data_IF_006751202782
#
_entry.id   IF_006751202782
#
_cell.length_a   1.000
_cell.length_b   1.000
_cell.length_c   1.000
_cell.angle_alpha   90.00
_cell.angle_beta   90.00
_cell.angle_gamma   90.00
#
_symmetry.space_group_name_H-M   'P 1'
#
loop_
_entity.id
_entity.type
_entity.pdbx_description
1 polymer ?
#
# COMPACT_ATOMS: atom_id res chain seq x y z
N UNK A 1 -57.67 1.43 60.01
CA UNK A 1 -57.96 1.86 61.56
C UNK A 1 -56.89 0.42 62.63
N UNK A 2 -55.62 0.89 63.12
CA UNK A 2 -55.47 0.87 64.08
C UNK A 2 -53.77 0.06 63.74
N UNK A 3 -52.92 0.49 64.96
CA UNK A 3 -51.87 1.11 65.73
C UNK A 3 -51.05 1.50 65.11
N UNK A 4 -50.05 2.50 65.21
CA UNK A 4 -48.54 2.51 65.71
C UNK A 4 -48.25 1.75 66.75
N UNK A 5 -47.07 1.15 66.87
CA UNK A 5 -45.92 1.10 68.21
C UNK A 5 -44.58 1.56 67.79
N UNK A 6 -44.46 3.03 68.39
CA UNK A 6 -43.09 3.67 68.86
C UNK A 6 -42.68 3.48 69.92
N UNK A 7 -41.25 3.45 70.43
CA UNK A 7 -40.67 3.77 71.56
C UNK A 7 -39.93 2.70 71.53
N UNK A 8 -38.43 2.58 71.74
CA UNK A 8 -37.59 3.76 72.52
C UNK A 8 -36.39 4.02 71.62
N UNK A 9 -35.55 5.07 71.88
CA UNK A 9 -35.51 6.29 72.76
C UNK A 9 -33.90 5.35 73.32
N UNK A 10 -32.87 5.37 73.55
CA UNK A 10 -31.64 6.99 73.22
C UNK A 10 -30.07 6.10 73.15
N UNK A 11 -29.08 6.51 72.36
CA UNK A 11 -28.58 8.06 72.74
C UNK A 11 -27.29 8.62 71.81
N UNK A 12 -27.14 9.55 71.46
CA UNK A 12 -26.32 10.26 71.92
C UNK A 12 -25.09 9.92 71.14
N UNK A 13 -24.29 11.20 70.25
CA UNK A 13 -23.23 11.67 69.99
C UNK A 13 -22.99 12.54 68.77
N UNK A 14 -23.26 14.12 68.75
CA UNK A 14 -22.56 14.77 67.75
C UNK A 14 -21.09 15.53 68.11
N UNK A 15 -20.08 15.05 66.86
CA UNK A 15 -19.28 15.84 66.75
C UNK A 15 -19.10 16.28 65.46
N UNK A 16 -19.16 17.41 64.54
CA UNK A 16 -19.21 18.18 63.48
C UNK A 16 -16.92 18.83 63.57
N UNK A 17 -16.64 17.71 62.42
CA UNK A 17 -15.67 18.29 62.24
C UNK A 17 -15.45 18.40 60.62
N UNK A 18 -15.05 19.57 59.95
CA UNK A 18 -14.95 20.04 58.25
C UNK A 18 -14.08 19.44 57.34
N UNK A 19 -14.27 19.09 56.45
CA UNK A 19 -13.70 18.67 55.32
C UNK A 19 -13.34 19.98 54.47
N UNK A 20 -12.08 19.77 54.84
CA UNK A 20 -10.96 20.72 53.64
C UNK A 20 -10.68 19.87 52.63
N UNK A 21 -11.34 20.72 51.92
CA UNK A 21 -10.97 20.54 50.42
C UNK A 21 -9.96 20.55 49.71
N UNK A 22 -8.91 19.54 49.73
CA UNK A 22 -7.65 19.19 48.88
C UNK A 22 -7.92 19.39 47.46
N UNK A 23 -8.19 20.52 46.81
CA UNK A 23 -7.69 20.29 45.33
C UNK A 23 -6.68 19.71 44.86
N UNK A 24 -6.36 18.55 44.90
CA UNK A 24 -5.21 17.71 43.97
C UNK A 24 -5.61 17.86 42.53
N UNK A 25 -4.42 19.14 42.05
CA UNK A 25 -4.74 18.93 40.66
C UNK A 25 -3.70 17.77 39.80
N UNK A 26 -4.64 17.15 39.01
CA UNK A 26 -4.19 15.78 38.69
C UNK A 26 -3.25 16.75 37.05
N UNK A 27 -2.42 16.75 37.02
CA UNK A 27 -1.90 17.41 36.15
C UNK A 27 -1.91 16.06 35.13
N UNK A 28 -2.63 16.42 34.15
CA UNK A 28 -3.07 16.02 32.77
C UNK A 28 -1.70 14.72 32.39
N UNK A 29 -1.78 13.57 33.03
CA UNK A 29 -1.13 12.19 32.03
C UNK A 29 -1.66 12.54 30.63
N UNK A 30 -1.22 12.70 30.13
CA UNK A 30 -1.19 12.43 28.18
C UNK A 30 -1.37 10.97 28.29
N UNK A 31 -2.69 10.28 28.23
CA UNK A 31 -2.55 8.84 27.84
C UNK A 31 -2.72 8.70 26.33
N UNK A 32 -1.57 9.05 25.76
CA UNK A 32 -1.75 8.71 23.90
C UNK A 32 -0.66 8.41 23.30
N UNK A 33 1.08 8.65 24.35
CA UNK A 33 1.92 8.26 23.55
C UNK A 33 2.56 7.34 23.88
N UNK A 34 2.45 6.26 22.84
CA UNK A 34 3.36 4.98 23.05
C UNK A 34 5.13 5.45 23.12
N UNK A 35 5.32 4.83 24.22
CA UNK A 35 6.94 4.96 24.96
C UNK A 35 7.51 4.89 23.41
N UNK A 36 8.62 6.33 23.36
CA UNK A 36 9.57 6.77 22.28
C UNK A 36 11.02 6.35 22.71
N UNK A 37 11.71 5.95 21.64
CA UNK A 37 12.96 5.51 22.14
C UNK A 37 13.94 6.89 22.22
N UNK A 38 15.04 6.61 22.19
CA UNK A 38 16.00 7.86 22.53
C UNK A 38 16.17 8.61 21.26
N UNK A 39 15.98 8.08 19.67
CA UNK A 39 15.66 8.62 18.23
C UNK A 39 14.27 9.52 18.43
N UNK A 40 13.58 9.31 19.35
CA UNK A 40 12.35 9.68 18.96
C UNK A 40 10.93 8.88 18.24
N UNK A 41 11.52 8.01 18.00
CA UNK A 41 10.35 6.62 17.44
C UNK A 41 10.14 5.44 18.30
N UNK A 42 8.87 5.14 18.06
CA UNK A 42 8.49 4.02 18.38
C UNK A 42 9.54 2.86 18.94
N UNK A 43 8.96 2.11 19.90
CA UNK A 43 10.20 0.76 19.98
C UNK A 43 9.67 -0.06 19.02
N UNK A 44 8.65 -0.59 18.11
CA UNK A 44 8.20 -1.37 17.16
C UNK A 44 7.79 -0.12 15.81
N UNK A 45 8.09 -0.32 14.96
CA UNK A 45 7.70 0.24 13.68
C UNK A 45 6.95 -0.87 12.68
N UNK A 46 5.63 -1.14 12.53
CA UNK A 46 5.35 -1.84 11.30
C UNK A 46 5.30 -1.34 10.49
N UNK A 47 6.06 -2.22 9.21
CA UNK A 47 5.96 -2.03 7.68
C UNK A 47 5.09 -3.26 6.65
N UNK A 48 4.18 -2.31 6.16
CA UNK A 48 3.13 -3.28 5.56
C UNK A 48 3.65 -3.08 3.93
N UNK A 49 3.36 -3.97 3.33
CA UNK A 49 3.38 -3.85 1.83
C UNK A 49 1.98 -4.55 0.93
N UNK A 50 1.52 -4.09 -0.06
CA UNK A 50 0.74 -4.43 -0.93
C UNK A 50 1.36 -5.62 -1.38
N UNK A 51 0.49 -6.65 -1.81
CA UNK A 51 1.53 -8.09 -2.38
C UNK A 51 1.12 -7.89 -4.00
N UNK A 52 1.47 -7.23 -4.50
CA UNK A 52 1.74 -6.89 -6.19
C UNK A 52 2.26 -8.01 -6.83
N UNK A 53 3.43 -9.03 -5.93
CA UNK A 53 3.47 -10.14 -6.27
C UNK A 53 3.50 -11.76 -5.24
N UNK A 54 2.87 -12.69 -5.89
CA UNK A 54 3.08 -13.70 -4.68
C UNK A 54 4.28 -14.90 -4.58
N UNK A 55 4.95 -14.11 -4.09
CA UNK A 55 6.05 -14.03 -3.40
C UNK A 55 6.13 -14.71 -2.13
N UNK A 56 6.71 -16.01 -1.66
CA UNK A 56 7.18 -17.02 -0.60
C UNK A 56 8.01 -16.11 -0.12
N UNK A 57 9.19 -15.37 -0.64
CA UNK A 57 10.27 -14.67 -0.60
C UNK A 57 10.22 -13.16 -0.02
N UNK A 58 8.82 -12.42 -0.31
CA UNK A 58 8.51 -11.19 -0.28
C UNK A 58 9.35 -10.55 0.99
N UNK A 59 9.25 -11.47 2.39
CA UNK A 59 10.17 -10.20 3.33
C UNK A 59 11.48 -10.51 2.89
N UNK A 60 12.10 -11.11 2.46
CA UNK A 60 13.34 -11.35 1.81
C UNK A 60 14.01 -10.32 0.91
N UNK A 61 12.87 -9.43 0.24
CA UNK A 61 13.03 -8.42 -0.81
C UNK A 61 13.02 -7.09 0.11
N UNK A 62 12.57 -7.21 1.61
CA UNK A 62 12.52 -5.71 2.30
C UNK A 62 13.53 -6.47 3.33
N UNK A 63 13.99 -6.99 3.48
CA UNK A 63 14.78 -7.15 4.64
C UNK A 63 16.35 -6.56 4.53
N UNK A 64 16.64 -5.49 3.60
CA UNK A 64 17.86 -4.56 3.19
C UNK A 64 17.32 -3.14 3.82
N UNK A 65 16.29 -3.07 3.63
CA UNK A 65 15.48 -1.96 4.08
C UNK A 65 15.11 -2.18 5.58
N UNK A 66 14.49 -3.01 6.24
CA UNK A 66 14.18 -3.29 7.64
C UNK A 66 15.24 -3.21 8.67
N UNK A 67 16.96 -3.74 7.48
CA UNK A 67 17.89 -3.52 8.68
C UNK A 67 18.03 -2.16 8.54
N UNK A 68 17.88 -1.26 7.58
CA UNK A 68 18.34 0.17 7.40
C UNK A 68 17.63 0.89 8.79
N UNK A 69 16.11 0.32 8.42
CA UNK A 69 15.44 1.35 9.27
C UNK A 69 15.56 1.02 10.48
N UNK A 70 15.74 0.18 11.18
CA UNK A 70 16.45 -0.84 12.24
C UNK A 70 17.55 -0.09 12.65
N UNK A 71 18.74 -0.04 12.11
CA UNK A 71 19.72 0.32 12.33
C UNK A 71 19.77 1.87 12.54
N UNK A 72 18.53 2.95 11.33
CA UNK A 72 18.60 4.61 11.68
C UNK A 72 17.89 4.74 12.97
N UNK A 73 16.59 4.33 13.13
CA UNK A 73 15.73 4.68 14.10
C UNK A 73 15.64 3.67 15.46
N UNK A 74 16.47 2.97 15.52
CA UNK A 74 16.58 2.01 17.05
C UNK A 74 15.44 1.37 17.11
N UNK A 75 14.41 1.55 16.25
CA UNK A 75 12.88 0.55 16.26
C UNK A 75 13.56 -1.21 15.90
N UNK A 76 12.42 -1.59 16.42
CA UNK A 76 12.55 -3.13 15.65
C UNK A 76 11.60 -2.84 14.82
N UNK A 77 11.63 -3.42 13.53
CA UNK A 77 10.82 -3.02 12.46
C UNK A 77 10.40 -4.68 12.29
N UNK A 78 8.62 -4.78 12.24
CA UNK A 78 7.49 -5.91 12.33
C UNK A 78 7.13 -5.62 10.81
N UNK A 79 7.73 -6.50 9.50
CA UNK A 79 7.19 -6.66 8.30
C UNK A 79 5.87 -7.44 8.31
N UNK A 80 4.83 -6.51 7.62
CA UNK A 80 3.33 -7.54 7.55
C UNK A 80 2.76 -7.51 5.70
N UNK A 81 3.66 -8.71 5.94
CA UNK A 81 2.93 -8.94 4.37
C UNK A 81 1.46 -9.00 4.38
N UNK A 82 1.00 -7.71 3.32
CA UNK A 82 -0.36 -8.35 3.64
C UNK A 82 -1.62 -9.00 2.55
N UNK A 83 -2.31 -9.47 3.06
CA UNK A 83 -3.08 -10.68 2.36
C UNK A 83 -3.73 -10.12 0.74
N UNK A 84 -4.44 -8.51 0.62
CA UNK A 84 -4.48 -8.27 0.06
C UNK A 84 -4.60 -6.28 0.09
N UNK A 85 -4.31 -5.49 -1.21
CA UNK A 85 -4.58 -3.90 -0.99
C UNK A 85 -5.17 -3.63 0.09
N UNK A 86 -6.38 -3.83 -0.16
CA UNK A 86 -7.62 -3.41 0.88
C UNK A 86 -6.95 -3.58 2.47
N UNK A 87 -6.34 -4.70 2.63
CA UNK A 87 -5.90 -4.81 4.03
C UNK A 87 -4.56 -4.01 4.60
N UNK A 88 -4.06 -3.51 3.45
CA UNK A 88 -3.07 -2.61 4.25
C UNK A 88 -3.67 -1.35 4.45
N UNK A 89 -5.01 -0.83 3.39
CA UNK A 89 -5.46 -0.27 3.32
C UNK A 89 -5.75 0.36 5.04
N UNK A 90 -7.04 -0.29 5.23
CA UNK A 90 -7.72 -0.76 6.22
C UNK A 90 -6.58 -0.28 7.79
N UNK A 91 -5.44 -1.21 7.68
CA UNK A 91 -4.33 -1.40 8.29
C UNK A 91 -4.18 -0.34 8.69
N UNK A 92 -3.40 1.33 7.66
CA UNK A 92 -3.09 2.83 7.87
C UNK A 92 -4.66 3.63 8.41
N UNK A 93 -5.73 3.03 8.29
CA UNK A 93 -6.89 3.81 8.63
C UNK A 93 -7.36 3.83 10.15
N UNK A 94 -6.79 2.91 10.41
CA UNK A 94 -6.83 2.26 12.01
C UNK A 94 -5.70 2.14 13.32
N UNK A 95 -4.88 3.11 12.40
CA UNK A 95 -3.47 3.34 13.12
C UNK A 95 -2.41 1.73 13.57
N UNK A 96 -2.62 0.71 12.69
CA UNK A 96 -2.04 -0.54 13.21
C UNK A 96 -0.70 -0.51 12.32
N UNK A 97 -0.66 0.08 11.14
CA UNK A 97 0.54 0.44 10.22
C UNK A 97 1.46 1.36 10.34
N UNK A 98 2.54 1.55 10.71
CA UNK A 98 2.99 2.96 10.41
C UNK A 98 4.09 3.12 9.53
N UNK A 99 4.20 2.16 8.72
CA UNK A 99 4.70 2.15 7.43
C UNK A 99 4.31 1.66 6.27
N UNK A 100 3.97 2.18 5.23
CA UNK A 100 3.01 1.62 3.96
C UNK A 100 3.72 1.60 2.85
N UNK A 101 4.26 0.17 1.59
CA UNK A 101 4.57 0.77 0.79
C UNK A 101 3.03 0.11 -0.70
N UNK A 102 3.16 0.87 -0.97
CA UNK A 102 1.41 1.54 -1.82
C UNK A 102 1.90 1.22 -3.09
N UNK A 103 1.23 0.68 -4.68
CA UNK A 103 0.80 1.35 -5.72
C UNK A 103 -0.09 2.52 -5.85
N UNK A 104 0.24 3.45 -6.37
CA UNK A 104 -0.26 4.83 -6.61
C UNK A 104 -1.46 4.72 -6.18
N UNK A 105 -2.21 4.33 -6.78
CA UNK A 105 -4.71 3.86 -6.68
C UNK A 105 -4.74 3.67 -4.82
N UNK A 106 -3.76 2.59 -4.53
CA UNK A 106 -4.23 1.79 -3.24
C UNK A 106 -3.75 3.33 -2.36
N UNK A 107 -2.49 4.05 -2.33
CA UNK A 107 -2.44 5.02 -1.27
C UNK A 107 -3.25 6.41 -1.78
N UNK A 108 -3.80 7.30 -3.11
CA UNK A 108 -4.95 7.90 -3.29
C UNK A 108 -6.47 7.05 -2.24
N UNK A 109 -6.24 5.50 -2.27
CA UNK A 109 -7.91 5.05 -1.84
C UNK A 109 -7.94 5.25 0.00
N UNK A 110 -6.78 5.36 0.31
CA UNK A 110 -6.51 5.48 1.73
C UNK A 110 -6.25 6.59 2.34
N UNK A 111 -6.27 7.53 1.52
CA UNK A 111 -6.59 9.25 1.39
C UNK A 111 -8.00 9.53 1.55
N UNK A 112 -8.39 8.93 0.35
CA UNK A 112 -9.86 8.99 0.24
C UNK A 112 -11.01 8.35 1.59
N UNK A 113 -10.48 7.11 2.08
CA UNK A 113 -10.96 6.45 3.15
C UNK A 113 -10.46 7.32 4.02
N UNK A 114 -9.89 8.09 4.56
CA UNK A 114 -9.62 8.68 5.51
C UNK A 114 -8.80 8.57 6.23
N UNK A 115 -7.54 7.66 5.82
CA UNK A 115 -5.85 7.46 6.55
C UNK A 115 -4.73 8.93 6.24
N UNK A 116 -5.01 9.26 7.56
CA UNK A 116 -3.75 10.79 7.59
C UNK A 116 -2.42 9.89 7.44
N UNK A 117 -1.89 10.36 6.10
CA UNK A 117 -0.76 9.94 5.54
C UNK A 117 0.24 10.73 4.79
N UNK A 118 1.66 10.31 4.86
CA UNK A 118 2.72 11.80 4.60
C UNK A 118 3.39 10.73 3.28
N UNK A 119 3.81 11.05 2.06
CA UNK A 119 4.47 10.10 1.70
C UNK A 119 5.86 10.84 1.51
N UNK A 120 6.50 9.74 2.32
CA UNK A 120 8.17 8.90 2.25
C UNK A 120 9.07 8.86 1.07
N UNK A 121 8.58 8.95 0.00
CA UNK A 121 9.22 8.86 -1.39
C UNK A 121 8.68 7.41 -1.98
N UNK A 122 9.19 7.97 -3.45
CA UNK A 122 8.95 6.94 -4.65
C UNK A 122 9.79 6.07 -4.75
N UNK A 123 9.87 4.87 -5.06
CA UNK A 123 10.64 4.09 -5.94
C UNK A 123 11.24 4.62 -7.17
N UNK A 124 12.44 4.19 -7.77
CA UNK A 124 13.08 4.31 -8.97
C UNK A 124 14.07 3.17 -9.36
N UNK A 125 14.24 2.44 -10.16
CA UNK A 125 14.61 0.94 -11.17
C UNK A 125 16.10 1.49 -10.73
N UNK A 126 16.35 2.64 -11.10
CA UNK A 126 17.81 2.72 -11.17
C UNK A 126 18.48 4.58 -10.78
N UNK A 127 19.50 4.47 -10.42
CA UNK A 127 20.31 5.91 -10.04
C UNK A 127 19.91 6.83 -11.22
N UNK A 128 19.30 8.11 -10.50
CA UNK A 128 18.63 9.46 -11.66
C UNK A 128 17.91 8.86 -12.39
N UNK A 129 16.77 7.51 -12.58
CA UNK A 129 15.77 7.84 -12.74
C UNK A 129 14.43 8.92 -12.30
N UNK A 130 13.54 8.88 -13.45
CA UNK A 130 12.23 9.60 -12.65
C UNK A 130 11.40 8.31 -12.54
N UNK A 131 10.32 8.99 -11.36
CA UNK A 131 9.72 7.44 -10.62
C UNK A 131 8.52 7.69 -11.07
N UNK A 132 8.63 5.84 -12.08
CA UNK A 132 7.19 5.75 -12.59
C UNK A 132 7.28 4.68 -13.64
N UNK A 133 6.40 3.89 -13.55
CA UNK A 133 6.49 2.61 -14.58
C UNK A 133 4.56 2.85 -15.43
N UNK A 134 4.13 1.69 -16.22
CA UNK A 134 3.97 1.41 -17.26
C UNK A 134 2.71 0.73 -16.61
N UNK A 135 1.25 0.38 -16.93
CA UNK A 135 0.66 -0.97 -17.63
C UNK A 135 0.60 -1.49 -18.51
N UNK A 136 0.72 -2.49 -18.63
CA UNK A 136 0.77 -3.07 -19.76
C UNK A 136 -0.63 -4.19 -19.97
N UNK A 137 -1.54 -4.15 -21.28
CA UNK A 137 -1.94 -4.99 -21.31
C UNK A 137 -1.78 -6.14 -22.62
N UNK A 138 -2.03 -7.53 -21.53
CA UNK A 138 -1.36 -8.80 -22.37
C UNK A 138 -2.00 -9.78 -22.86
N UNK A 139 -1.33 -10.53 -23.84
CA UNK A 139 -2.49 -11.71 -23.90
C UNK A 139 -1.12 -12.75 -24.19
N UNK A 140 -1.22 -14.09 -24.84
CA UNK A 140 -0.17 -15.18 -25.18
C UNK A 140 0.06 -14.31 -26.45
N UNK A 141 1.38 -14.82 -26.85
CA UNK A 141 2.30 -14.30 -27.99
C UNK A 141 1.23 -14.95 -29.27
N UNK A 142 1.05 -16.33 -29.19
CA UNK A 142 0.31 -17.20 -30.14
C UNK A 142 -1.10 -16.59 -30.00
N UNK A 143 -1.77 -15.93 -29.66
CA UNK A 143 -3.27 -15.47 -29.76
C UNK A 143 -3.45 -14.22 -30.29
N UNK A 144 -3.40 -14.59 -32.22
CA UNK A 144 -3.82 -14.09 -33.09
C UNK A 144 -5.45 -12.95 -32.97
N UNK A 145 -5.75 -13.43 -31.83
CA UNK A 145 -7.31 -12.85 -32.21
C UNK A 145 -7.28 -11.85 -30.45
N UNK A 146 -6.34 -11.58 -30.35
CA UNK A 146 -5.90 -10.19 -29.00
C UNK A 146 -5.06 -9.11 -29.83
N UNK A 147 -4.99 -7.93 -30.26
CA UNK A 147 -4.00 -7.19 -30.83
C UNK A 147 -4.27 -5.55 -30.45
N UNK A 148 -5.00 -5.62 -29.78
CA UNK A 148 -5.65 -4.07 -28.82
C UNK A 148 -6.25 -4.35 -27.56
N UNK A 149 -6.76 -3.06 -26.27
CA UNK A 149 -8.07 -3.14 -25.49
C UNK A 149 -9.66 -3.69 -26.03
N UNK A 150 -9.73 -2.89 -26.98
CA UNK A 150 -11.56 -3.27 -27.89
C UNK A 150 -11.27 -5.20 -28.31
N UNK A 151 -10.24 -6.19 -28.49
CA UNK A 151 -10.22 -7.66 -28.50
C UNK A 151 -10.80 -8.09 -27.00
N UNK A 152 -10.53 -7.54 -25.79
CA UNK A 152 -10.45 -8.16 -24.36
C UNK A 152 -12.13 -7.84 -24.43
N UNK A 153 -13.26 -7.24 -24.99
CA UNK A 153 -14.19 -7.76 -24.90
C UNK A 153 -14.91 -9.03 -25.13
N UNK A 154 -16.22 -9.62 -24.34
CA UNK A 154 -16.29 -11.00 -24.27
C UNK A 154 -15.37 -11.82 -24.05
N UNK A 155 -13.74 -11.61 -23.45
CA UNK A 155 -12.91 -12.73 -23.05
C UNK A 155 -12.75 -13.10 -21.98
N UNK A 156 -11.99 -13.82 -21.46
CA UNK A 156 -11.68 -13.92 -20.06
C UNK A 156 -10.93 -13.05 -19.40
N UNK A 157 -10.69 -11.97 -18.79
CA UNK A 157 -9.52 -11.19 -18.34
C UNK A 157 -9.01 -11.21 -17.00
N UNK A 158 -7.70 -11.28 -17.29
CA UNK A 158 -6.86 -11.29 -15.80
C UNK A 158 -6.86 -9.92 -15.14
N UNK A 159 -7.06 -9.69 -14.11
CA UNK A 159 -6.90 -8.44 -13.49
C UNK A 159 -5.92 -8.65 -12.22
N UNK A 160 -5.26 -8.00 -11.64
CA UNK A 160 -4.53 -8.31 -10.12
C UNK A 160 -5.73 -7.57 -9.27
N UNK A 161 -5.77 -6.70 -8.52
CA UNK A 161 -6.61 -6.40 -7.75
C UNK A 161 -7.72 -5.03 -8.20
N UNK A 162 -8.99 -5.24 -7.23
CA UNK A 162 -9.59 -3.87 -7.59
C UNK A 162 -8.62 -2.85 -7.22
N UNK A 163 -7.78 -2.70 -6.31
CA UNK A 163 -7.22 -1.42 -5.92
C UNK A 163 -5.93 -1.25 -6.49
N UNK A 164 -5.54 -2.01 -7.36
CA UNK A 164 -3.84 -2.08 -8.08
C UNK A 164 -4.08 -0.97 -9.29
N UNK A 165 -3.29 -0.08 -9.07
CA UNK A 165 -3.18 1.20 -10.32
C UNK A 165 -2.98 0.54 -11.58
N UNK A 166 -1.84 -0.47 -11.73
CA UNK A 166 -2.09 -0.97 -13.01
C UNK A 166 -2.66 -2.42 -13.28
N UNK A 167 -2.82 -3.02 -12.34
CA UNK A 167 -3.43 -3.94 -12.37
C UNK A 167 -5.08 -4.01 -12.48
N UNK A 168 -5.99 -2.73 -12.63
CA UNK A 168 -7.31 -2.34 -12.44
C UNK A 168 -6.97 -0.99 -12.66
N UNK A 169 -6.89 0.29 -12.15
CA UNK A 169 -7.50 1.09 -12.28
C UNK A 169 -7.00 1.63 -14.02
N UNK A 170 -5.57 1.74 -14.31
CA UNK A 170 -5.75 2.35 -15.86
C UNK A 170 -6.18 1.70 -16.76
N UNK A 171 -5.98 0.00 -16.49
CA UNK A 171 -6.76 -0.80 -17.40
C UNK A 171 -8.35 -0.38 -17.83
N UNK A 172 -8.52 -0.22 -16.62
CA UNK A 172 -10.61 0.31 -16.68
C UNK A 172 -10.26 1.40 -17.62
N UNK A 173 -9.55 2.36 -16.99
CA UNK A 173 -9.68 3.64 -18.03
C UNK A 173 -9.31 3.65 -19.64
N UNK A 174 -8.19 2.58 -20.04
CA UNK A 174 -8.08 2.53 -21.30
C UNK A 174 -9.34 1.48 -22.04
N UNK A 175 -9.69 0.72 -21.04
CA UNK A 175 -10.62 0.11 -21.76
C UNK A 175 -12.07 0.87 -21.85
N UNK A 176 -12.27 2.21 -21.23
CA UNK A 176 -13.32 2.84 -21.27
C UNK A 176 -12.71 3.67 -22.66
N UNK A 177 -11.34 4.73 -22.81
CA UNK A 177 -11.38 5.33 -23.95
C UNK A 177 -11.04 3.79 -25.15
N UNK A 178 -10.77 2.70 -24.86
CA UNK A 178 -11.40 1.67 -26.15
C UNK A 178 -12.85 1.66 -26.54
N UNK A 179 -13.58 2.23 -25.87
CA UNK A 179 -15.42 1.76 -25.71
C UNK A 179 -15.50 0.15 -25.55
N UNK A 180 -15.26 -0.49 -24.88
CA UNK A 180 -15.13 -1.35 -24.02
C UNK A 180 -15.77 -1.35 -22.61
N UNK A 181 -15.74 -0.67 -22.10
CA UNK A 181 -16.85 -0.54 -20.78
C UNK A 181 -17.06 0.76 -20.57
N UNK A 182 -18.22 1.33 -19.98
CA UNK A 182 -18.82 2.65 -19.93
C UNK A 182 -18.05 3.09 -18.48
N UNK A 183 -17.45 2.43 -17.38
CA UNK A 183 -17.17 3.12 -16.00
C UNK A 183 -15.83 1.88 -15.54
N UNK A 184 -15.33 1.62 -14.62
CA UNK A 184 -14.85 1.06 -14.07
C UNK A 184 -15.59 0.17 -12.48
N UNK A 185 -16.73 0.46 -13.01
CA UNK A 185 -17.17 -0.63 -12.06
C UNK A 185 -17.56 -1.91 -12.33
N UNK A 186 -17.62 -2.55 -10.84
CA UNK A 186 -17.85 -4.54 -11.14
C UNK A 186 -18.76 -4.48 -12.39
N UNK A 187 -20.11 -3.83 -12.08
CA UNK A 187 -21.30 -4.09 -12.77
C UNK A 187 -20.97 -3.75 -14.67
N UNK A 188 -20.21 -3.02 -14.74
CA UNK A 188 -19.95 -2.76 -15.99
C UNK A 188 -18.87 -3.46 -17.39
N UNK A 189 -17.77 -3.65 -16.10
CA UNK A 189 -16.65 -4.60 -16.30
C UNK A 189 -17.09 -6.05 -16.43
N UNK A 190 -17.95 -6.64 -15.60
CA UNK A 190 -18.83 -7.73 -15.92
C UNK A 190 -19.70 -7.82 -17.14
N UNK A 191 -20.44 -6.52 -17.40
CA UNK A 191 -21.47 -6.78 -18.53
C UNK A 191 -20.21 -7.04 -20.20
N UNK A 192 -19.40 -6.57 -20.04
CA UNK A 192 -18.37 -6.70 -21.41
C UNK A 192 -17.59 -7.84 -21.23
N UNK A 193 -17.03 -8.29 -20.31
CA UNK A 193 -16.18 -9.51 -20.30
C UNK A 193 -15.93 -10.44 -18.87
N UNK A 194 -15.42 -11.40 -19.02
CA UNK A 194 -15.06 -11.98 -17.42
C UNK A 194 -13.85 -12.13 -16.87
N UNK A 195 -14.35 -11.02 -15.79
CA UNK A 195 -13.05 -10.54 -15.35
C UNK A 195 -12.84 -11.70 -14.11
N UNK A 196 -11.34 -11.61 -14.14
CA UNK A 196 -10.80 -12.48 -12.83
C UNK A 196 -9.61 -12.06 -11.88
N UNK A 197 -10.08 -11.65 -10.78
CA UNK A 197 -9.05 -11.23 -10.33
C UNK A 197 -8.26 -11.55 -9.30
N UNK A 198 -6.77 -11.66 -9.81
CA UNK A 198 -5.78 -12.73 -9.97
C UNK A 198 -4.77 -12.84 -8.43
N UNK A 199 -4.86 -11.28 -8.13
CA UNK A 199 -4.17 -10.76 -7.16
C UNK A 199 -2.58 -10.06 -6.71
N UNK A 200 -2.36 -10.89 -7.69
CA UNK A 200 -1.10 -10.55 -8.09
C UNK A 200 -0.23 -10.02 -9.40
N UNK A 201 0.30 -9.35 -9.70
CA UNK A 201 0.96 -9.01 -11.18
C UNK A 201 0.83 -10.37 -12.19
N UNK A 202 2.34 -11.05 -11.27
CA UNK A 202 2.88 -12.40 -11.73
C UNK A 202 1.47 -13.66 -11.60
N UNK A 203 0.60 -13.48 -11.26
CA UNK A 203 -0.48 -14.58 -11.29
C UNK A 203 -1.08 -14.28 -12.41
N UNK A 204 -1.36 -12.94 -12.75
CA UNK A 204 -2.19 -11.95 -13.93
C UNK A 204 -1.43 -12.88 -15.17
N UNK A 205 -0.49 -12.69 -15.24
CA UNK A 205 0.45 -13.03 -16.34
C UNK A 205 1.16 -14.40 -16.19
N UNK A 206 1.03 -15.03 -15.41
CA UNK A 206 0.99 -16.55 -15.81
C UNK A 206 -0.35 -17.39 -15.97
N UNK A 207 -1.34 -16.52 -15.33
CA UNK A 207 -2.79 -17.31 -15.95
C UNK A 207 -2.59 -16.94 -17.50
N UNK A 208 -2.41 -15.79 -18.04
CA UNK A 208 -2.66 -15.55 -19.25
C UNK A 208 -1.10 -16.83 -20.30
N UNK A 209 -0.13 -16.88 -19.59
CA UNK A 209 0.57 -17.78 -20.05
C UNK A 209 0.14 -19.06 -20.42
N UNK A 210 -0.72 -19.51 -19.18
CA UNK A 210 -0.92 -20.93 -19.14
C UNK A 210 -2.71 -21.54 -20.03
N UNK A 211 -2.99 -20.24 -20.61
CA UNK A 211 -4.19 -19.82 -21.37
C UNK A 211 -5.41 -20.11 -19.93
N UNK A 212 -5.28 -19.72 -19.03
CA UNK A 212 -6.10 -19.55 -18.45
C UNK A 212 -7.03 -18.91 -18.40
N UNK A 213 -6.44 -17.35 -18.70
CA UNK A 213 -7.21 -16.45 -19.08
C UNK A 213 -6.76 -15.86 -20.78
N UNK A 214 -7.82 -15.22 -21.62
CA UNK A 214 -7.47 -14.97 -22.72
C UNK A 214 -6.37 -13.33 -22.92
N UNK A 215 -6.49 -12.75 -21.96
CA UNK A 215 -5.74 -11.49 -22.02
C UNK A 215 -5.89 -11.16 -20.64
N UNK A 216 -4.76 -10.42 -20.21
CA UNK A 216 -5.05 -9.79 -19.25
C UNK A 216 -4.09 -8.30 -18.68
N UNK A 217 -3.62 -8.11 -17.39
CA UNK A 217 -3.11 -6.90 -17.17
C UNK A 217 -1.81 -7.03 -16.53
N UNK A 218 -0.89 -6.50 -16.11
CA UNK A 218 0.65 -6.17 -15.31
C UNK A 218 1.10 -4.93 -15.68
N UNK A 219 2.39 -4.54 -14.53
CA UNK A 219 2.86 -3.71 -14.69
C UNK A 219 4.23 -4.28 -15.55
N UNK A 220 5.25 -3.07 -16.27
CA UNK A 220 6.00 -3.50 -16.81
C UNK A 220 7.76 -4.25 -16.72
N UNK A 221 7.78 -4.01 -15.17
CA UNK A 221 9.00 -4.50 -15.37
C UNK A 221 8.67 -5.87 -14.62
N UNK A 222 8.01 -6.25 -14.00
CA UNK A 222 7.07 -7.23 -13.89
C UNK A 222 7.13 -8.78 -14.99
N UNK A 223 6.75 -8.06 -15.95
CA UNK A 223 6.37 -9.07 -17.42
C UNK A 223 8.09 -8.94 -18.01
N UNK A 224 8.57 -7.97 -17.92
CA UNK A 224 10.02 -7.87 -19.25
C UNK A 224 11.30 -7.97 -18.06
N UNK A 225 11.26 -8.18 -16.76
CA UNK A 225 12.57 -8.66 -16.14
C UNK A 225 12.07 -9.53 -14.86
N UNK A 226 11.52 -9.24 -13.82
CA UNK A 226 11.49 -10.34 -12.62
C UNK A 226 11.05 -11.47 -12.66
N UNK A 227 10.29 -11.58 -13.89
CA UNK A 227 9.41 -12.87 -14.23
C UNK A 227 10.03 -13.84 -15.02
N UNK A 228 10.62 -13.15 -16.10
CA UNK A 228 11.99 -13.04 -16.93
C UNK A 228 13.49 -13.90 -16.45
N UNK A 229 13.70 -13.31 -15.35
CA UNK A 229 14.79 -13.17 -14.40
C UNK A 229 14.79 -14.88 -13.48
N UNK A 230 13.36 -14.72 -13.14
CA UNK A 230 13.02 -16.05 -12.22
C UNK A 230 12.86 -17.27 -13.58
N UNK A 231 12.58 -17.09 -14.72
CA UNK A 231 12.07 -17.91 -15.17
C UNK A 231 10.68 -18.53 -15.64
N UNK A 232 9.83 -18.07 -14.73
CA UNK A 232 8.44 -18.01 -15.07
C UNK A 232 8.22 -17.45 -16.17
N UNK A 233 8.82 -16.46 -17.39
CA UNK A 233 8.49 -15.96 -18.52
C UNK A 233 9.85 -16.17 -18.93
N UNK A 234 9.18 -16.83 -20.35
CA UNK A 234 10.51 -17.18 -21.60
C UNK A 234 10.20 -15.72 -22.39
N UNK A 235 10.98 -14.97 -23.07
CA UNK A 235 11.04 -14.19 -24.20
C UNK A 235 10.02 -14.54 -25.20
N UNK A 236 8.88 -14.10 -25.79
CA UNK A 236 7.48 -14.83 -27.05
C UNK A 236 6.51 -15.87 -25.94
N UNK A 237 6.40 -15.88 -24.80
CA UNK A 237 5.29 -15.80 -24.15
C UNK A 237 4.42 -15.26 -24.11
N UNK A 238 4.15 -13.78 -23.93
CA UNK A 238 3.31 -12.61 -24.02
C UNK A 238 3.40 -12.05 -24.74
N UNK A 239 2.76 -11.06 -25.29
CA UNK A 239 2.97 -10.18 -26.37
C UNK A 239 1.72 -8.84 -25.75
N UNK A 240 2.71 -7.60 -25.91
CA UNK A 240 2.12 -6.07 -25.10
C UNK A 240 0.98 -6.03 -25.97
N UNK A 241 -0.02 -6.01 -25.86
CA UNK A 241 -1.08 -5.03 -27.04
C UNK A 241 -1.75 -3.83 -26.53
N UNK A 242 -1.28 -3.59 -25.31
CA UNK A 242 -1.14 -1.96 -25.22
C UNK A 242 -0.65 -1.48 -23.66
N UNK A 243 -0.14 0.03 -23.85
CA UNK A 243 0.92 0.36 -22.92
C UNK A 243 0.03 1.57 -22.30
N UNK A 244 -0.24 1.98 -20.95
CA UNK A 244 -0.77 3.08 -20.21
C UNK A 244 0.11 4.21 -20.73
N UNK A 245 -0.47 5.53 -20.46
CA UNK A 245 0.52 6.91 -19.77
C UNK A 245 1.90 6.34 -18.72
N UNK A 246 2.44 7.21 -18.32
CA UNK A 246 3.32 7.12 -17.54
C UNK A 246 2.67 7.19 -16.03
N UNK A 247 2.50 5.92 -15.42
CA UNK A 247 1.90 6.04 -13.94
C UNK A 247 3.25 6.68 -12.99
N UNK A 248 2.91 7.70 -11.66
CA UNK A 248 3.62 7.77 -11.04
C UNK A 248 3.86 6.60 -10.00
N UNK A 249 5.73 6.37 -9.29
CA UNK A 249 6.02 5.31 -9.21
C UNK A 249 5.33 5.04 -7.85
N UNK A 250 5.59 3.82 -7.18
CA UNK A 250 5.20 3.17 -6.14
C UNK A 250 5.86 4.37 -4.64
N UNK A 251 5.17 4.04 -3.64
CA UNK A 251 5.03 5.23 -3.08
C UNK A 251 5.22 4.30 -1.43
N UNK A 252 6.00 4.86 -0.37
CA UNK A 252 6.26 4.24 0.77
C UNK A 252 5.63 6.03 1.32
N UNK A 253 4.77 5.44 2.56
CA UNK A 253 4.13 6.31 2.81
C UNK A 253 4.06 6.23 4.55
N UNK A 254 4.45 7.37 5.36
CA UNK A 254 3.71 7.24 7.01
C UNK A 254 2.86 7.46 7.19
N UNK A 255 2.25 6.63 8.61
CA UNK A 255 1.10 7.35 9.13
C UNK A 255 1.36 8.21 9.98
N UNK A 256 0.70 9.63 9.82
CA UNK A 256 0.50 10.74 10.45
C UNK A 256 0.69 10.91 12.20
N UNK A 257 0.36 9.96 12.49
CA UNK A 257 0.07 9.48 14.24
C UNK A 257 1.94 9.63 14.32
N UNK A 258 2.94 8.72 13.85
CA UNK A 258 4.32 9.12 14.18
C UNK A 258 4.68 10.47 14.65
N UNK A 259 4.01 11.54 13.78
CA UNK A 259 4.36 12.96 14.28
C UNK A 259 5.43 13.74 13.25
N UNK A 260 5.44 14.73 13.19
CA UNK A 260 5.96 15.74 11.73
C UNK A 260 7.54 15.49 12.46
N UNK A 261 8.18 15.30 13.03
CA UNK A 261 9.44 15.27 13.76
C UNK A 261 10.23 13.60 12.96
N UNK A 262 9.67 12.53 13.55
CA UNK A 262 9.81 11.37 13.17
C UNK A 262 9.60 11.42 11.66
N UNK A 263 8.42 11.46 11.01
CA UNK A 263 8.03 11.49 9.77
C UNK A 263 9.34 12.42 9.12
N UNK A 264 10.05 13.53 9.02
CA UNK A 264 11.06 14.16 8.57
C UNK A 264 12.08 13.63 8.70
N UNK A 265 12.36 13.11 9.64
CA UNK A 265 13.72 12.28 9.86
C UNK A 265 13.51 10.74 8.47
N UNK A 266 12.37 10.28 8.64
CA UNK A 266 12.19 8.66 7.60
C UNK A 266 12.01 9.18 6.56
N UNK A 267 11.34 10.36 6.01
CA UNK A 267 11.97 11.14 4.61
C UNK A 267 13.13 11.19 4.42
N UNK A 268 14.23 11.62 5.37
CA UNK A 268 15.56 12.08 5.06
C UNK A 268 16.30 10.22 4.99
N UNK A 269 16.11 9.33 5.97
CA UNK A 269 16.25 7.99 5.61
C UNK A 269 16.07 7.44 4.22
N UNK A 270 14.80 7.14 3.69
CA UNK A 270 14.34 6.78 2.95
C UNK A 270 14.75 7.58 1.61
N UNK A 271 15.05 8.83 1.30
CA UNK A 271 15.63 9.67 0.05
C UNK A 271 16.96 9.27 0.26
N UNK A 272 17.68 9.42 0.71
CA UNK A 272 19.43 9.92 1.22
C UNK A 272 19.73 8.41 1.25
N UNK A 273 19.38 7.56 2.38
CA UNK A 273 19.80 6.18 2.23
C UNK A 273 19.15 5.44 2.15
N UNK A 274 18.09 4.47 1.80
CA UNK A 274 17.44 3.88 1.38
C UNK A 274 17.46 3.41 -0.62
N UNK A 275 19.07 2.91 -0.77
CA UNK A 275 19.11 2.62 -2.08
C UNK A 275 20.36 2.03 -2.38
N UNK A 276 20.29 1.41 -3.19
CA UNK A 276 21.27 0.07 -3.47
C UNK A 276 22.99 0.22 -2.59
N UNK A 277 23.26 1.40 -3.50
CA UNK A 277 24.57 1.52 -3.15
C UNK A 277 25.02 1.91 -1.66
N UNK A 278 24.12 2.78 -0.90
CA UNK A 278 24.17 2.96 0.48
C UNK A 278 24.54 1.84 1.17
N UNK A 279 23.13 1.26 0.84
CA UNK A 279 22.94 -0.40 2.00
C UNK A 279 23.96 -1.18 1.46
N UNK A 280 24.70 -1.56 0.11
CA UNK A 280 25.60 -2.16 0.47
C UNK A 280 26.93 -1.72 0.98
N UNK A 281 27.54 -0.52 0.60
CA UNK A 281 28.25 0.42 1.59
C UNK A 281 28.20 0.27 2.52
N UNK A 282 27.03 0.08 3.31
CA UNK A 282 26.85 -0.03 4.67
C UNK A 282 26.69 -1.49 5.32
N UNK A 283 26.93 -2.52 4.73
CA UNK A 283 26.76 -4.15 4.86
C UNK A 283 25.33 -4.73 4.78
N UNK A 284 24.65 -4.07 4.88
CA UNK A 284 23.23 -4.62 4.97
C UNK A 284 22.63 -5.06 3.86
N UNK A 285 23.52 -5.58 2.87
CA UNK A 285 22.93 -6.83 1.57
C UNK A 285 24.05 -6.41 1.07
N UNK A 286 24.08 -7.53 -0.16
CA UNK A 286 25.49 -7.75 -1.58
C UNK A 286 24.32 -7.44 -3.04
N UNK A 287 25.30 -6.96 -3.73
CA UNK A 287 24.56 -7.07 -5.37
C UNK A 287 23.10 -7.06 -5.45
N UNK A 288 22.46 -7.64 -6.32
CA UNK A 288 20.82 -7.55 -6.61
C UNK A 288 19.81 -8.10 -5.51
N UNK A 289 20.24 -8.31 -4.01
CA UNK A 289 19.75 -8.65 -2.99
C UNK A 289 20.14 -6.98 -1.90
N UNK A 290 20.20 -6.15 -2.82
CA UNK A 290 20.23 -4.67 -2.40
C UNK A 290 19.00 -3.76 -3.35
N UNK A 291 18.42 -4.52 -4.12
CA UNK A 291 17.26 -3.96 -4.78
C UNK A 291 16.34 -4.00 -3.91
N UNK A 292 15.42 -3.12 -3.64
CA UNK A 292 14.47 -3.56 -2.55
C UNK A 292 12.96 -3.48 -3.00
N UNK A 293 11.94 -4.50 -2.20
CA UNK A 293 10.76 -4.16 -2.41
C UNK A 293 10.34 -5.72 -3.79
N UNK A 294 8.92 -6.17 -3.71
CA UNK A 294 8.73 -6.84 -4.88
C UNK A 294 8.76 -5.90 -6.18
N UNK A 295 9.23 -4.74 -6.46
CA UNK A 295 9.55 -3.76 -7.65
C UNK A 295 10.88 -4.37 -7.95
N UNK A 296 11.74 -4.45 -7.12
CA UNK A 296 13.53 -4.66 -7.46
C UNK A 296 13.96 -3.26 -7.30
N UNK A 297 13.22 -2.02 -7.14
CA UNK A 297 13.81 -0.90 -7.07
C UNK A 297 15.35 -0.81 -6.23
N UNK A 298 16.08 0.02 -7.21
CA UNK A 298 17.30 0.48 -6.50
C UNK A 298 16.95 1.14 -5.29
N UNK A 299 15.84 2.13 -5.16
CA UNK A 299 16.72 2.95 -4.09
C UNK A 299 15.07 3.66 -3.86
N UNK A 300 15.12 5.19 -3.25
CA UNK A 300 13.86 5.87 -2.73
C UNK A 300 14.27 7.28 -3.11
N UNK A 301 13.42 8.22 -4.13
CA UNK A 301 13.68 9.36 -4.51
C UNK A 301 12.24 10.42 -3.85
N UNK A 302 12.33 11.77 -3.41
CA UNK A 302 11.69 12.71 -3.13
C UNK A 302 10.15 12.58 -3.75
N UNK A 303 9.83 12.82 -3.20
CA UNK A 303 7.99 12.71 -3.74
C UNK A 303 7.25 13.58 -2.93
N UNK A 304 6.50 14.13 -3.56
CA UNK A 304 5.05 15.35 -3.24
C UNK A 304 3.81 14.18 -3.50
N UNK A 305 2.71 14.80 -2.41
CA UNK A 305 1.10 14.32 -2.73
C UNK A 305 0.96 14.52 -4.22
N UNK A 306 0.99 15.68 -4.87
CA UNK A 306 0.45 16.17 -5.81
C UNK A 306 0.73 15.62 -7.40
N UNK A 307 1.90 14.76 -7.05
CA UNK A 307 2.18 13.25 -8.12
C UNK A 307 1.29 12.48 -8.68
N UNK A 308 0.71 12.43 -7.51
CA UNK A 308 -0.65 11.63 -7.50
C UNK A 308 -1.82 11.82 -7.84
N UNK A 309 -1.60 13.00 -8.35
CA UNK A 309 -2.84 13.76 -8.71
C UNK A 309 -3.31 13.50 -10.40
N UNK A 310 -2.33 12.90 -11.19
CA UNK A 310 -2.94 11.83 -12.05
C UNK A 310 -3.77 10.93 -12.22
N UNK A 311 -3.47 10.27 -11.04
CA UNK A 311 -4.20 9.21 -10.62
C UNK A 311 -5.44 9.56 -10.02
N UNK A 312 -5.78 10.61 -9.43
CA UNK A 312 -6.92 10.98 -8.73
C UNK A 312 -7.69 11.23 -9.70
N UNK A 313 -7.53 11.77 -10.92
CA UNK A 313 -7.83 12.61 -12.28
C UNK A 313 -8.54 11.16 -12.94
N UNK A 314 -7.66 10.18 -12.75
CA UNK A 314 -8.30 8.32 -13.35
C UNK A 314 -9.31 8.20 -13.09
N UNK A 315 -8.98 7.75 -11.18
CA UNK A 315 -10.16 7.56 -10.35
C UNK A 315 -11.77 8.38 -10.97
N UNK A 316 -11.45 9.44 -11.10
CA UNK A 316 -13.05 10.42 -11.45
C UNK A 316 -13.25 10.00 -12.95
N UNK A 317 -12.36 9.54 -13.64
CA UNK A 317 -12.67 8.99 -15.21
C UNK A 317 -13.45 7.89 -14.93
N UNK A 318 -12.99 6.84 -14.28
CA UNK A 318 -12.98 5.78 -14.52
C UNK A 318 -14.41 5.41 -13.40
N UNK A 319 -14.46 6.32 -12.77
CA UNK A 319 -15.95 6.12 -11.90
C UNK A 319 -15.84 4.88 -10.43
N UNK A 320 -14.86 4.23 -10.58
CA UNK A 320 -14.47 2.94 -9.79
C UNK A 320 -15.05 3.31 -8.51
N UNK A 321 -15.44 2.09 -7.78
CA UNK A 321 -16.21 2.36 -6.69
C UNK A 321 -15.11 2.70 -5.69
N UNK A 322 -14.01 2.22 -6.09
CA UNK A 322 -12.95 2.37 -4.15
C UNK A 322 -12.38 3.70 -4.57
N UNK A 323 -12.55 4.62 -5.52
CA UNK A 323 -12.38 6.15 -5.66
C UNK A 323 -13.90 6.99 -5.29
N UNK A 324 -14.50 6.18 -4.29
CA UNK A 324 -15.96 6.46 -3.53
C UNK A 324 -15.54 6.02 -2.14
N UNK A 325 -15.65 7.70 -1.34
CA UNK A 325 -15.90 7.84 -0.16
C UNK A 325 -16.94 7.56 0.66
#
# INVERSE_FOLDING_TARGET
MMIRRTRHARMAAVAAAGAALVLAGCSGSDSGSGATNDKGFPETLTLAAVPAENSADMRASYDPLIKLLEKETGSKVEFVQASDYAGVVEGMIADNVDLAFFGPFAYVVAGLNGAKITPLGAVIEQEGAEPGYQSYGLARADNAAVNGLADFAGKKVCFVDPSSTSGFLYPSAGLIEAGVITSGSEADISAAMTPIYAGGHDASALSIKNGDCDAGFAFDSMVDETMVQKGDLAPGDLKTVWKSEMIAGSVFAANDKLGPDAIGQLRTIFTEKANAEVMEAEGLCEGDACLITDERAWGVVPIEDSAYDGVRKVCDVTGSEKCKS
#
